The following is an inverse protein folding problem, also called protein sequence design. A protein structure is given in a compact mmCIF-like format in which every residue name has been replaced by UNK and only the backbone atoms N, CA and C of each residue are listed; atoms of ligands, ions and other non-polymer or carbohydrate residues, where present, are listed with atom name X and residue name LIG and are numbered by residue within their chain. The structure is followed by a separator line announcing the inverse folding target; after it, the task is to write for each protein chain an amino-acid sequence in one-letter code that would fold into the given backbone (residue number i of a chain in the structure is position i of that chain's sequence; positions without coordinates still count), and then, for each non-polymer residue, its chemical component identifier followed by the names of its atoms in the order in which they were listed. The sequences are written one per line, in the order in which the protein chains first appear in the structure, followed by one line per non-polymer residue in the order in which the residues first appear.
data_IF_018257821076
#
_entry.id   IF_018257821076
#
_cell.length_a   1.000
_cell.length_b   1.000
_cell.length_c   1.000
_cell.angle_alpha   90.00
_cell.angle_beta   90.00
_cell.angle_gamma   90.00
#
_symmetry.space_group_name_H-M   'P 1'
#
loop_
_entity.id
_entity.type
_entity.pdbx_description
1 polymer ?
#
# COMPACT_ATOMS: atom_id res chain seq x y z
N UNK A 1 22.70 6.71 0.28
CA UNK A 1 23.42 5.77 0.31
C UNK A 1 23.20 4.84 -0.94
N UNK A 2 23.89 4.71 -2.18
CA UNK A 2 23.83 3.57 -2.86
C UNK A 2 23.26 2.49 -2.83
N UNK A 3 21.38 2.20 -2.82
CA UNK A 3 21.69 0.71 -2.11
C UNK A 3 21.51 -0.43 -3.66
N UNK A 4 23.24 -0.90 -3.65
CA UNK A 4 23.04 -2.20 -5.03
C UNK A 4 22.83 -3.64 -4.03
N UNK A 5 21.88 -4.00 -4.68
CA UNK A 5 21.55 -5.59 -4.16
C UNK A 5 20.90 -5.88 -2.64
N UNK A 6 19.89 -6.29 -2.89
CA UNK A 6 19.30 -6.94 -1.28
C UNK A 6 19.75 -8.57 -1.31
N UNK A 7 21.42 -8.42 -1.03
CA UNK A 7 21.59 -9.95 -0.32
C UNK A 7 20.67 -10.46 1.04
N UNK A 8 19.93 -11.12 0.86
CA UNK A 8 19.69 -12.19 1.42
C UNK A 8 20.55 -13.04 1.92
N UNK A 9 21.18 -13.40 2.67
CA UNK A 9 22.02 -14.41 2.84
C UNK A 9 21.86 -15.80 2.65
N UNK A 10 21.71 -16.51 1.57
CA UNK A 10 21.37 -17.34 0.99
C UNK A 10 22.78 -18.47 1.27
N UNK A 11 22.21 -19.49 2.35
CA UNK A 11 23.04 -20.59 2.69
C UNK A 11 23.66 -20.87 0.99
N UNK A 12 25.01 -21.12 0.24
CA UNK A 12 25.95 -21.35 -0.78
C UNK A 12 26.21 -20.37 -1.61
N UNK A 13 27.47 -19.96 -1.84
CA UNK A 13 28.05 -19.71 -2.90
C UNK A 13 28.22 -18.49 -3.62
N UNK A 14 29.16 -17.55 -3.67
CA UNK A 14 29.04 -16.75 -4.03
C UNK A 14 29.19 -16.51 -5.93
N UNK A 15 28.35 -15.83 -6.89
CA UNK A 15 28.38 -15.69 -8.08
C UNK A 15 28.89 -14.87 -8.65
N UNK A 16 30.20 -14.98 -9.54
CA UNK A 16 31.36 -14.07 -9.97
C UNK A 16 30.75 -12.53 -10.75
N UNK A 17 31.48 -11.64 -10.63
CA UNK A 17 30.61 -9.92 -10.88
C UNK A 17 30.99 -9.75 -12.74
N UNK A 18 31.38 -10.40 -13.46
CA UNK A 18 31.82 -10.91 -14.97
C UNK A 18 30.28 -11.31 -15.84
N UNK A 19 29.44 -11.57 -15.48
CA UNK A 19 28.30 -12.05 -16.42
C UNK A 19 26.96 -11.11 -17.32
N UNK A 20 27.22 -9.82 -16.68
CA UNK A 20 26.63 -9.01 -16.56
C UNK A 20 25.50 -8.47 -17.10
N UNK A 21 25.93 -9.26 -18.93
CA UNK A 21 25.22 -8.41 -20.24
C UNK A 21 24.49 -9.81 -21.07
N UNK A 22 23.96 -11.22 -20.11
CA UNK A 22 23.43 -11.89 -21.18
C UNK A 22 22.52 -12.18 -19.77
N UNK A 23 22.03 -11.80 -19.36
CA UNK A 23 20.78 -11.95 -18.52
C UNK A 23 19.26 -11.42 -19.10
N UNK A 24 19.90 -10.12 -19.74
CA UNK A 24 19.13 -9.03 -20.61
C UNK A 24 17.80 -10.10 -21.18
N UNK A 25 18.15 -11.46 -22.31
CA UNK A 25 17.30 -11.83 -22.81
C UNK A 25 16.74 -12.61 -22.26
N UNK A 26 16.09 -12.71 -21.11
CA UNK A 26 15.50 -14.07 -20.81
C UNK A 26 14.13 -13.58 -19.67
N UNK A 27 14.13 -12.50 -19.82
CA UNK A 27 12.63 -11.28 -18.80
C UNK A 27 11.43 -11.49 -19.85
N UNK A 28 11.47 -12.62 -20.01
CA UNK A 28 9.88 -13.09 -20.22
C UNK A 28 8.91 -12.06 -19.47
N UNK A 29 7.82 -11.23 -20.10
CA UNK A 29 7.13 -10.12 -19.27
C UNK A 29 6.96 -10.97 -18.04
N UNK A 30 7.64 -10.23 -16.90
CA UNK A 30 7.36 -11.51 -15.74
C UNK A 30 4.99 -11.55 -15.42
N UNK A 31 5.04 -12.66 -15.01
CA UNK A 31 3.39 -12.47 -14.52
C UNK A 31 3.32 -11.34 -13.49
N UNK A 32 2.63 -9.76 -14.07
CA UNK A 32 2.32 -8.92 -13.10
C UNK A 32 1.09 -9.82 -12.74
N UNK A 33 1.52 -10.00 -11.22
CA UNK A 33 -0.02 -10.15 -9.91
C UNK A 33 -0.14 -8.03 -9.68
N UNK A 34 -1.12 -7.98 -11.03
CA UNK A 34 -1.11 -6.17 -11.11
C UNK A 34 -2.09 -6.28 -9.69
N UNK A 35 -1.47 -5.44 -8.95
CA UNK A 35 -1.74 -4.38 -7.75
C UNK A 35 -1.29 -3.12 -8.58
N UNK A 36 -2.04 -3.01 -10.17
CA UNK A 36 -2.87 -1.53 -10.48
C UNK A 36 -3.42 -0.99 -9.43
N UNK A 37 -3.65 0.38 -9.18
CA UNK A 37 -4.21 1.05 -8.45
C UNK A 37 -5.74 -0.23 -8.61
N UNK A 38 -5.98 -0.84 -7.34
CA UNK A 38 -7.12 -1.51 -7.61
C UNK A 38 -8.12 -1.27 -6.79
N UNK A 39 -9.31 -1.09 -7.43
CA UNK A 39 -10.68 -0.53 -7.01
C UNK A 39 -11.43 -1.59 -6.22
N UNK A 40 -11.84 -1.40 -4.90
CA UNK A 40 -12.21 -2.08 -4.08
C UNK A 40 -13.12 -2.76 -4.76
N UNK A 41 -14.11 -3.85 -4.05
CA UNK A 41 -14.74 -5.01 -4.62
C UNK A 41 -15.84 -4.17 -5.26
N UNK A 42 -16.64 -4.58 -6.16
CA UNK A 42 -17.59 -4.09 -6.84
C UNK A 42 -17.23 -2.39 -8.31
N UNK A 43 -16.02 -2.00 -7.84
CA UNK A 43 -15.56 -0.23 -8.22
C UNK A 43 -14.69 -0.94 -9.77
N UNK A 44 -15.26 0.13 -10.68
CA UNK A 44 -14.35 -0.17 -12.09
C UNK A 44 -13.40 0.86 -12.04
N UNK A 45 -12.23 0.55 -12.52
CA UNK A 45 -11.30 1.40 -12.77
C UNK A 45 -11.34 2.63 -13.71
N UNK A 46 -11.47 3.88 -14.34
CA UNK A 46 -11.18 4.63 -15.50
C UNK A 46 -10.23 5.96 -14.90
N UNK A 47 -9.00 6.03 -15.91
CA UNK A 47 -8.33 7.08 -16.06
C UNK A 47 -7.34 7.49 -14.13
N UNK A 48 -7.16 6.17 -13.77
CA UNK A 48 -6.88 6.03 -12.17
C UNK A 48 -7.62 6.46 -11.20
N UNK A 49 -8.82 6.70 -11.83
CA UNK A 49 -9.98 6.64 -10.47
C UNK A 49 -11.36 5.36 -10.22
N UNK A 50 -11.19 4.77 -9.24
CA UNK A 50 -12.17 3.77 -8.87
C UNK A 50 -13.98 4.89 -8.69
N UNK A 51 -14.81 4.16 -9.91
CA UNK A 51 -16.05 4.32 -9.77
C UNK A 51 -16.95 3.38 -9.54
N UNK A 52 -17.98 3.50 -9.02
CA UNK A 52 -19.23 2.57 -9.06
C UNK A 52 -20.85 2.69 -8.28
N UNK A 53 -21.48 2.26 -9.44
CA UNK A 53 -22.89 2.50 -9.36
C UNK A 53 -23.63 1.79 -8.25
N UNK A 54 -24.42 2.55 -7.80
CA UNK A 54 -25.26 2.10 -6.41
C UNK A 54 -26.74 1.59 -6.84
N UNK A 55 -27.19 0.48 -6.92
CA UNK A 55 -28.48 -0.08 -7.03
C UNK A 55 -29.84 0.11 -5.99
N UNK A 56 -29.20 1.04 -5.42
CA UNK A 56 -30.05 1.80 -4.04
C UNK A 56 -30.27 3.19 -4.62
N UNK A 57 -31.35 3.68 -3.69
CA UNK A 57 -32.12 5.06 -3.99
C UNK A 57 -31.83 5.62 -2.87
N UNK A 58 -31.27 7.07 -3.09
CA UNK A 58 -30.92 7.67 -1.80
C UNK A 58 -31.10 9.34 -2.13
N UNK A 59 -31.65 10.24 -0.74
CA UNK A 59 -31.68 11.73 -1.62
C UNK A 59 -29.94 11.88 -1.50
N UNK A 60 -29.77 13.28 -2.05
CA UNK A 60 -28.24 13.41 -2.07
C UNK A 60 -27.52 13.26 -1.30
N UNK A 61 -28.20 13.78 0.06
CA UNK A 61 -26.84 13.71 1.09
C UNK A 61 -26.41 12.26 1.42
N UNK A 62 -27.41 11.14 2.09
CA UNK A 62 -27.47 10.14 2.17
C UNK A 62 -26.55 9.41 0.90
N UNK A 63 -26.74 9.95 -0.29
CA UNK A 63 -26.36 9.23 -1.06
C UNK A 63 -24.27 9.47 -0.94
N UNK A 64 -24.13 10.82 -0.99
CA UNK A 64 -22.90 11.53 -0.51
C UNK A 64 -22.12 11.14 1.10
N UNK A 65 -23.10 11.00 2.02
CA UNK A 65 -22.35 10.24 3.06
C UNK A 65 -22.56 8.72 3.24
N UNK A 66 -23.17 7.94 1.72
CA UNK A 66 -22.38 6.76 1.38
C UNK A 66 -21.64 6.43 1.57
N UNK A 67 -21.47 7.73 0.04
CA UNK A 67 -19.71 7.40 -0.65
C UNK A 67 -18.42 7.88 0.00
N UNK A 68 -18.43 8.62 1.16
CA UNK A 68 -17.83 8.78 1.89
C UNK A 68 -17.60 7.71 2.97
N UNK A 69 -18.71 6.80 3.30
CA UNK A 69 -18.42 6.10 4.34
C UNK A 69 -18.03 4.40 3.37
N UNK A 70 -17.76 4.65 1.84
CA UNK A 70 -17.17 3.51 1.40
C UNK A 70 -15.50 4.23 0.54
N UNK A 71 -15.14 5.08 1.34
CA UNK A 71 -13.73 5.44 1.07
C UNK A 71 -13.93 6.71 -0.30
N UNK A 72 -15.08 7.54 -0.24
CA UNK A 72 -14.40 8.52 -1.52
C UNK A 72 -15.82 9.49 -1.38
N UNK A 73 -16.39 10.09 -2.88
CA UNK A 73 -17.13 10.92 -3.19
C UNK A 73 -17.92 10.80 -3.49
N UNK A 74 -19.12 11.15 -4.14
CA UNK A 74 -20.05 11.66 -5.61
C UNK A 74 -19.22 11.16 -6.49
N UNK A 75 -19.27 10.86 -7.82
CA UNK A 75 -18.27 10.85 -9.05
C UNK A 75 -18.89 12.25 -9.30
N UNK A 76 -17.56 12.87 -10.08
CA UNK A 76 -17.35 14.28 -10.76
C UNK A 76 -17.23 14.29 -12.30
N UNK A 77 -18.03 13.41 -13.29
CA UNK A 77 -17.77 13.78 -14.52
C UNK A 77 -17.41 15.12 -15.20
N UNK A 78 -16.30 15.33 -14.53
CA UNK A 78 -15.63 16.41 -15.43
C UNK A 78 -15.29 17.22 -16.98
N UNK A 79 -15.07 15.76 -17.71
CA UNK A 79 -14.44 15.72 -18.88
C UNK A 79 -15.42 14.49 -19.78
N UNK A 80 -15.29 14.52 -21.20
CA UNK A 80 -16.42 13.56 -22.33
C UNK A 80 -15.66 12.43 -21.96
N UNK A 81 -14.76 12.05 -21.59
CA UNK A 81 -14.25 10.71 -21.37
C UNK A 81 -15.21 10.00 -20.11
N UNK A 82 -14.94 10.55 -18.90
CA UNK A 82 -15.09 10.20 -17.74
C UNK A 82 -17.00 10.58 -18.06
N UNK A 83 -17.88 11.36 -18.34
CA UNK A 83 -18.65 11.47 -18.80
C UNK A 83 -19.15 9.97 -19.43
N UNK A 84 -18.66 9.95 -20.57
CA UNK A 84 -19.30 8.82 -20.98
C UNK A 84 -18.83 7.30 -20.72
N UNK A 85 -17.75 7.00 -19.80
CA UNK A 85 -17.75 5.73 -18.84
C UNK A 85 -18.84 5.81 -17.93
N UNK A 86 -19.03 6.93 -17.04
CA UNK A 86 -20.04 7.04 -16.28
C UNK A 86 -21.73 6.46 -16.58
N UNK A 87 -21.79 6.71 -18.07
CA UNK A 87 -23.24 6.99 -18.63
C UNK A 87 -22.68 4.78 -18.77
N UNK A 88 -22.21 4.61 -18.97
CA UNK A 88 -21.99 3.27 -19.79
C UNK A 88 -21.79 2.40 -18.34
N UNK A 89 -21.32 2.54 -17.16
CA UNK A 89 -21.54 2.06 -16.02
C UNK A 89 -22.80 2.51 -15.19
N UNK A 90 -23.82 3.49 -14.91
CA UNK A 90 -24.38 3.71 -14.54
C UNK A 90 -25.84 2.78 -15.27
N UNK A 91 -25.68 2.37 -16.74
CA UNK A 91 -26.88 1.75 -17.19
C UNK A 91 -26.43 0.50 -17.57
N UNK A 92 -25.36 -0.27 -17.34
CA UNK A 92 -25.39 -1.49 -17.08
C UNK A 92 -25.55 -2.06 -15.51
N UNK A 93 -26.30 -1.25 -14.46
CA UNK A 93 -26.75 -1.58 -13.16
C UNK A 93 -28.12 -1.13 -13.34
N UNK A 94 -29.01 0.02 -14.09
CA UNK A 94 -30.21 -0.11 -14.08
C UNK A 94 -30.26 1.29 -15.46
N UNK A 95 -30.37 0.43 -16.38
CA UNK A 95 -31.00 1.84 -17.45
C UNK A 95 -32.02 2.41 -17.49
N UNK A 96 -33.03 2.15 -16.58
CA UNK A 96 -34.55 2.86 -16.01
C UNK A 96 -34.24 4.24 -15.39
N UNK A 97 -33.14 3.93 -14.55
CA UNK A 97 -33.41 4.60 -13.13
C UNK A 97 -32.32 5.68 -13.95
N UNK A 98 -32.52 7.44 -13.23
CA UNK A 98 -31.97 8.02 -12.63
C UNK A 98 -30.67 7.76 -12.00
N UNK A 99 -29.59 8.65 -11.85
CA UNK A 99 -28.46 8.49 -11.12
C UNK A 99 -27.33 9.60 -11.03
N UNK A 100 -27.74 10.18 -9.44
CA UNK A 100 -27.09 11.37 -8.88
C UNK A 100 -25.47 11.02 -9.19
N UNK A 101 -24.93 12.40 -9.09
CA UNK A 101 -23.51 13.10 -8.98
C UNK A 101 -22.90 13.50 -8.52
N UNK A 102 -21.91 14.24 -8.40
CA UNK A 102 -21.01 15.33 -7.34
C UNK A 102 -21.41 16.28 -7.70
N UNK A 103 -22.65 17.41 -8.07
CA UNK A 103 -22.51 18.63 -8.62
C UNK A 103 -23.46 19.16 -7.96
N UNK A 104 -23.22 20.64 -7.25
CA UNK A 104 -25.08 21.25 -6.83
C UNK A 104 -24.18 22.43 -6.99
N UNK A 105 -25.51 23.23 -6.96
CA UNK A 105 -26.12 24.82 -6.98
C UNK A 105 -26.20 25.06 -5.66
N UNK A 106 -26.73 24.46 -4.58
CA UNK A 106 -27.27 24.74 -3.22
C UNK A 106 -26.80 25.80 -2.84
N UNK A 107 -25.37 26.12 -2.54
CA UNK A 107 -24.94 27.91 -2.42
C UNK A 107 -25.37 28.99 -2.77
N UNK A 108 -25.60 28.87 -4.07
CA UNK A 108 -25.87 29.98 -4.76
C UNK A 108 -26.47 29.12 -6.26
N UNK A 109 -28.05 30.05 -6.70
CA UNK A 109 -28.43 29.64 -7.37
C UNK A 109 -27.23 29.74 -9.12
N UNK A 110 -27.39 28.84 -9.99
CA UNK A 110 -26.92 28.74 -10.93
C UNK A 110 -25.32 28.76 -11.16
N UNK A 111 -24.67 28.77 -9.83
CA UNK A 111 -23.08 28.73 -9.33
C UNK A 111 -22.75 27.06 -9.27
N UNK A 112 -22.69 26.17 -10.30
CA UNK A 112 -23.21 25.17 -9.78
C UNK A 112 -21.42 24.50 -9.06
N UNK A 113 -20.93 23.73 -8.25
CA UNK A 113 -19.90 23.69 -7.40
C UNK A 113 -20.11 22.28 -7.21
N UNK A 114 -18.58 21.31 -7.72
CA UNK A 114 -18.21 19.57 -7.52
C UNK A 114 -17.91 19.31 -6.03
N UNK A 115 -18.15 18.48 -5.50
CA UNK A 115 -17.44 17.88 -4.65
C UNK A 115 -16.49 17.94 -4.06
N UNK A 116 -15.17 18.63 -5.02
CA UNK A 116 -13.98 19.10 -4.31
C UNK A 116 -13.65 20.81 -4.56
N UNK A 117 -15.11 21.00 -4.69
CA UNK A 117 -14.96 22.28 -4.48
C UNK A 117 -14.90 23.28 -5.40
N UNK A 118 -14.48 22.85 -6.56
CA UNK A 118 -14.13 23.44 -7.93
C UNK A 118 -15.07 23.93 -8.95
N UNK A 119 -15.42 24.67 -9.14
CA UNK A 119 -16.31 24.99 -10.01
C UNK A 119 -16.62 24.28 -11.33
N UNK A 120 -18.08 24.54 -11.67
CA UNK A 120 -18.34 23.81 -13.11
C UNK A 120 -17.64 24.56 -14.44
N UNK A 121 -17.04 24.18 -14.96
CA UNK A 121 -16.18 24.59 -16.13
C UNK A 121 -17.36 24.56 -17.68
N UNK A 122 -16.57 24.34 -18.70
CA UNK A 122 -16.98 24.84 -19.77
C UNK A 122 -17.34 23.26 -20.54
N UNK A 123 -16.96 22.42 -19.29
CA UNK A 123 -17.73 20.91 -19.33
C UNK A 123 -18.98 20.65 -18.96
N UNK A 124 -20.60 20.55 -19.68
CA UNK A 124 -21.94 21.00 -18.71
C UNK A 124 -23.06 19.81 -19.85
N UNK A 125 -22.81 18.33 -20.00
CA UNK A 125 -23.67 18.11 -21.05
C UNK A 125 -25.23 17.67 -20.47
N UNK A 126 -25.48 18.79 -19.83
CA UNK A 126 -27.43 19.20 -19.69
C UNK A 126 -28.03 18.65 -20.74
N UNK A 127 -29.12 18.73 -20.31
CA UNK A 127 -30.51 17.97 -21.42
C UNK A 127 -30.74 19.14 -21.83
N UNK A 128 -31.43 18.81 -23.05
CA UNK A 128 -32.26 20.02 -23.68
C UNK A 128 -33.06 20.78 -22.80
N UNK A 129 -32.57 22.37 -22.48
CA UNK A 129 -34.02 22.73 -21.15
C UNK A 129 -32.79 22.91 -20.11
N UNK A 130 -32.08 21.67 -19.28
CA UNK A 130 -31.85 21.96 -18.49
C UNK A 130 -30.21 22.74 -17.97
N UNK A 131 -29.98 23.43 -16.94
CA UNK A 131 -30.62 22.89 -16.00
C UNK A 131 -32.25 24.06 -15.61
N UNK A 132 -33.37 23.53 -15.44
CA UNK A 132 -34.72 24.49 -15.55
C UNK A 132 -35.11 24.74 -13.93
N UNK A 133 -34.44 24.45 -12.93
CA UNK A 133 -34.96 24.55 -11.52
C UNK A 133 -36.20 24.63 -11.19
N UNK A 134 -36.79 23.15 -11.32
CA UNK A 134 -38.25 23.37 -11.63
C UNK A 134 -38.18 22.97 -9.98
N UNK A 135 -39.08 23.71 -9.36
CA UNK A 135 -38.80 23.83 -7.70
C UNK A 135 -37.89 23.20 -6.98
N UNK A 136 -37.16 24.38 -6.69
CA UNK A 136 -35.33 24.53 -5.88
C UNK A 136 -34.89 22.75 -6.32
N UNK A 137 -34.50 22.92 -7.54
CA UNK A 137 -33.44 21.58 -8.24
C UNK A 137 -32.15 21.66 -7.84
N UNK A 138 -31.49 21.68 -6.74
CA UNK A 138 -29.91 21.93 -6.75
C UNK A 138 -29.25 21.10 -6.88
N UNK A 139 -29.14 19.75 -7.37
CA UNK A 139 -28.44 18.65 -7.51
C UNK A 139 -28.45 17.96 -8.55
N UNK A 140 -27.07 17.49 -9.44
CA UNK A 140 -27.37 16.97 -10.66
C UNK A 140 -27.59 16.00 -10.66
N UNK A 141 -27.72 15.01 -11.49
CA UNK A 141 -28.15 13.90 -11.86
C UNK A 141 -27.98 13.56 -13.44
N UNK A 142 -28.02 12.76 -14.13
CA UNK A 142 -28.18 11.50 -15.45
C UNK A 142 -29.31 11.43 -15.25
N UNK A 143 -29.96 11.66 -16.39
CA UNK A 143 -31.52 10.69 -16.68
C UNK A 143 -31.20 9.43 -16.96
N UNK A 144 -32.22 8.62 -16.43
CA UNK A 144 -32.50 7.60 -17.38
C UNK A 144 -32.07 7.24 -18.56
N UNK A 145 -31.32 5.85 -19.00
CA UNK A 145 -30.74 5.56 -20.26
C UNK A 145 -32.21 5.31 -21.26
N UNK A 146 -33.59 4.84 -20.52
CA UNK A 146 -34.35 5.22 -21.54
C UNK A 146 -34.95 6.11 -21.44
N UNK A 147 -34.99 7.34 -21.44
CA UNK A 147 -35.29 8.50 -21.62
C UNK A 147 -35.86 8.89 -22.98
N UNK A 148 -37.27 9.18 -23.31
CA UNK A 148 -37.40 9.61 -24.54
C UNK A 148 -36.63 10.62 -25.35
N UNK A 149 -36.31 11.50 -25.03
CA UNK A 149 -35.83 12.70 -25.63
C UNK A 149 -34.20 13.21 -24.70
N UNK A 150 -33.92 12.61 -23.64
CA UNK A 150 -32.71 13.21 -23.01
C UNK A 150 -31.71 11.90 -22.70
N UNK A 151 -31.78 10.78 -23.15
CA UNK A 151 -31.55 9.73 -22.54
C UNK A 151 -30.13 10.28 -22.08
N UNK A 152 -29.21 9.76 -20.60
CA UNK A 152 -28.36 10.08 -20.24
C UNK A 152 -27.44 11.42 -20.17
N UNK A 153 -28.17 12.22 -20.60
CA UNK A 153 -27.85 13.97 -20.42
C UNK A 153 -27.80 14.01 -19.18
N UNK A 154 -27.44 15.23 -18.65
CA UNK A 154 -27.71 15.99 -17.30
C UNK A 154 -28.87 16.47 -16.80
N UNK A 155 -29.55 15.94 -15.43
CA UNK A 155 -30.65 16.94 -15.39
C UNK A 155 -30.20 17.46 -13.73
N UNK A 156 -30.94 18.48 -13.42
CA UNK A 156 -31.05 19.37 -12.05
C UNK A 156 -31.99 18.77 -11.37
N UNK A 157 -31.96 17.88 -10.19
CA UNK A 157 -33.31 17.62 -9.44
C UNK A 157 -33.21 17.80 -8.19
N UNK A 158 -34.28 17.47 -7.52
CA UNK A 158 -34.42 17.93 -5.74
C UNK A 158 -33.36 17.14 -5.28
N UNK A 159 -32.52 17.89 -4.16
CA UNK A 159 -31.71 17.04 -3.75
C UNK A 159 -32.18 15.98 -2.31
N UNK A 160 -33.30 16.43 -2.02
CA UNK A 160 -34.35 15.48 -1.22
C UNK A 160 -35.03 14.43 -1.60
N UNK A 161 -35.42 14.67 -2.61
CA UNK A 161 -35.57 13.17 -3.85
C UNK A 161 -34.88 12.09 -3.10
N UNK A 162 -35.58 10.56 -2.67
CA UNK A 162 -35.07 9.42 -2.38
C UNK A 162 -35.55 8.69 -3.22
N UNK A 163 -35.65 8.65 -4.54
CA UNK A 163 -36.02 7.80 -5.74
C UNK A 163 -34.78 7.67 -6.50
N UNK A 164 -33.83 8.26 -6.42
CA UNK A 164 -32.38 8.31 -7.37
C UNK A 164 -31.25 7.34 -6.74
N UNK A 165 -30.73 6.55 -7.90
CA UNK A 165 -29.38 5.89 -7.20
C UNK A 165 -28.73 6.95 -7.87
N UNK A 166 -27.12 6.09 -7.24
CA UNK A 166 -25.79 7.20 -7.29
C UNK A 166 -25.10 6.46 -7.79
N UNK A 167 -23.77 7.54 -8.38
CA UNK A 167 -22.98 6.79 -8.15
C UNK A 167 -21.59 7.61 -8.03
N UNK A 168 -20.47 6.68 -6.95
CA UNK A 168 -19.61 6.68 -6.37
C UNK A 168 -18.23 7.05 -6.85
N UNK A 169 -17.33 7.96 -6.75
CA UNK A 169 -16.30 7.57 -6.93
C UNK A 169 -15.47 7.29 -5.83
N UNK A 170 -14.07 7.07 -6.08
CA UNK A 170 -13.15 7.11 -4.87
C UNK A 170 -11.45 7.13 -5.81
N UNK A 171 -10.61 7.62 -4.98
CA UNK A 171 -8.90 7.10 -5.13
C UNK A 171 -9.27 5.77 -4.99
N UNK A 172 -8.72 4.84 -5.92
CA UNK A 172 -8.18 3.45 -6.09
C UNK A 172 -7.59 3.53 -4.77
N UNK A 173 -8.17 2.50 -3.49
CA UNK A 173 -7.17 1.90 -3.19
C UNK A 173 -5.94 1.49 -3.00
N UNK A 174 -5.06 2.56 -2.18
CA UNK A 174 -3.85 2.09 -2.96
C UNK A 174 -4.03 0.70 -2.17
N UNK A 175 -3.59 -0.21 -3.13
CA UNK A 175 -3.63 -1.59 -2.79
C UNK A 175 -2.85 -1.83 -1.52
N UNK A 176 -3.09 -2.68 -0.48
CA UNK A 176 -2.39 -3.10 0.49
C UNK A 176 -1.02 -3.00 0.87
N UNK A 177 -0.44 -3.02 -0.38
CA UNK A 177 1.11 -2.29 -0.44
C UNK A 177 1.02 -1.42 -1.88
N UNK A 178 2.36 -0.96 -1.57
CA UNK A 178 2.82 -0.52 -3.25
C UNK A 178 3.74 -1.53 -3.94
N UNK A 179 3.97 -0.79 -5.31
CA UNK A 179 4.62 -1.93 -6.06
C UNK A 179 4.57 -3.22 -6.78
N UNK A 180 4.93 -3.37 -8.00
CA UNK A 180 4.53 -4.64 -8.21
C UNK A 180 5.29 -5.97 -7.89
N UNK A 181 4.34 -7.25 -7.24
CA UNK A 181 5.60 -8.00 -6.70
C UNK A 181 5.62 -8.97 -7.87
N UNK A 182 7.66 -9.74 -7.25
CA UNK A 182 7.94 -10.76 -7.79
C UNK A 182 8.19 -11.87 -6.69
N UNK A 183 7.38 -13.03 -6.43
CA UNK A 183 7.68 -13.83 -5.99
C UNK A 183 8.28 -15.19 -6.49
N UNK A 184 9.96 -15.17 -5.80
CA UNK A 184 10.59 -16.22 -6.53
C UNK A 184 9.88 -17.84 -6.04
N UNK A 185 9.82 -18.91 -6.81
CA UNK A 185 9.47 -19.92 -6.92
C UNK A 185 8.00 -20.59 -5.44
N UNK A 186 7.39 -19.49 -5.49
CA UNK A 186 6.35 -19.22 -4.99
C UNK A 186 6.68 -19.25 -3.45
N UNK A 187 7.95 -18.94 -3.18
CA UNK A 187 8.09 -18.43 -1.15
C UNK A 187 8.10 -17.05 -0.94
N UNK A 188 6.66 -16.94 0.21
CA UNK A 188 6.26 -15.44 -0.02
C UNK A 188 7.33 -15.26 1.20
N UNK A 189 8.77 -15.33 1.83
CA UNK A 189 9.62 -15.61 2.31
C UNK A 189 10.43 -14.28 1.71
N UNK A 190 10.20 -13.75 0.72
CA UNK A 190 11.13 -12.87 0.04
C UNK A 190 10.12 -12.57 -1.36
N UNK A 191 9.44 -11.44 -1.24
CA UNK A 191 8.61 -10.94 -2.33
C UNK A 191 9.22 -9.93 -2.54
N UNK A 192 10.15 -9.47 -3.99
CA UNK A 192 10.19 -8.15 -4.04
C UNK A 192 8.92 -6.86 -4.99
N UNK A 193 9.17 -5.69 -4.53
CA UNK A 193 8.42 -4.80 -5.20
C UNK A 193 9.41 -4.04 -5.82
N UNK A 194 8.53 -3.87 -7.27
CA UNK A 194 8.74 -2.70 -8.30
C UNK A 194 8.35 -1.73 -8.53
N UNK A 195 8.52 -0.40 -9.09
CA UNK A 195 8.17 0.25 -9.54
C UNK A 195 7.20 0.53 -10.83
N UNK A 196 6.48 1.17 -11.33
CA UNK A 196 6.15 0.78 -12.66
C UNK A 196 7.03 1.43 -13.36
N UNK A 197 8.14 1.44 -13.50
CA UNK A 197 9.26 1.44 -14.15
C UNK A 197 9.99 0.37 -14.34
N UNK A 198 9.72 -1.13 -13.40
CA UNK A 198 10.72 -2.29 -13.33
C UNK A 198 11.66 -2.07 -12.52
N UNK A 199 11.95 -1.09 -11.82
CA UNK A 199 13.22 -0.90 -10.49
C UNK A 199 12.75 -1.44 -9.53
N UNK A 200 13.42 -2.04 -8.65
CA UNK A 200 13.33 -2.77 -7.51
C UNK A 200 12.85 -1.26 -6.17
N UNK A 201 11.87 -1.39 -5.80
CA UNK A 201 11.41 0.07 -5.20
C UNK A 201 11.65 -0.62 -3.57
N UNK A 202 10.88 -2.14 -3.00
CA UNK A 202 10.68 -2.56 -1.63
C UNK A 202 11.00 -3.55 -1.86
N UNK A 203 10.62 -4.40 -0.72
CA UNK A 203 10.93 -5.78 -0.16
C UNK A 203 9.55 -6.15 0.56
N UNK A 204 8.82 -7.05 0.80
CA UNK A 204 8.10 -7.45 1.15
C UNK A 204 8.36 -9.53 1.93
N UNK A 205 8.01 -9.29 3.11
CA UNK A 205 7.65 -10.87 3.52
C UNK A 205 6.44 -11.28 3.84
N UNK A 206 6.11 -12.17 3.75
CA UNK A 206 4.65 -12.60 3.70
C UNK A 206 4.50 -14.21 4.56
N UNK A 207 3.63 -14.25 5.56
CA UNK A 207 3.41 -15.71 6.25
C UNK A 207 2.06 -15.95 6.17
N UNK A 208 2.00 -17.61 5.44
CA UNK A 208 0.63 -17.82 5.31
C UNK A 208 -0.25 -18.13 6.57
N UNK A 209 -1.13 -17.86 6.74
CA UNK A 209 -2.40 -18.22 8.04
C UNK A 209 -2.34 -19.46 8.28
N UNK A 210 -2.58 -20.30 7.04
CA UNK A 210 -2.63 -21.96 7.14
C UNK A 210 -0.86 -22.26 7.78
N UNK A 211 -0.11 -21.73 7.49
CA UNK A 211 1.19 -21.87 8.37
C UNK A 211 1.62 -21.53 10.03
N UNK A 212 0.68 -20.51 10.33
CA UNK A 212 0.74 -20.35 11.77
C UNK A 212 0.37 -21.35 13.38
N UNK A 213 0.87 -21.52 14.00
CA UNK A 213 0.33 -22.14 15.00
C UNK A 213 -0.68 -21.63 15.42
N UNK A 214 -1.73 -22.66 15.91
CA UNK A 214 -3.24 -22.67 16.55
C UNK A 214 -3.06 -21.59 18.10
N UNK A 215 -1.53 -21.73 18.43
CA UNK A 215 -1.51 -21.39 20.06
C UNK A 215 -0.94 -20.03 20.51
N UNK A 216 -1.62 -18.90 19.09
CA UNK A 216 -1.38 -17.66 18.91
C UNK A 216 -0.35 -16.94 19.09
N UNK A 217 0.70 -17.47 18.64
CA UNK A 217 2.06 -17.45 18.25
C UNK A 217 1.82 -16.18 17.05
N UNK A 218 3.06 -15.23 17.17
CA UNK A 218 3.39 -13.89 15.88
C UNK A 218 3.02 -14.45 14.65
N UNK A 219 2.11 -13.47 14.07
CA UNK A 219 1.10 -12.59 14.43
C UNK A 219 -0.32 -12.89 14.94
N UNK A 220 -0.69 -12.59 16.03
CA UNK A 220 -1.41 -13.22 16.95
C UNK A 220 -2.40 -13.03 16.14
N UNK A 221 -3.93 -14.08 16.57
CA UNK A 221 -5.16 -13.36 15.91
C UNK A 221 -5.85 -11.86 16.08
N UNK A 222 -5.07 -10.98 16.72
CA UNK A 222 -5.16 -9.67 16.74
C UNK A 222 -4.05 -9.03 15.61
N UNK A 223 -4.83 -8.46 14.79
CA UNK A 223 -3.94 -7.82 13.69
C UNK A 223 -3.06 -6.35 14.13
N UNK A 224 -1.70 -6.12 14.95
CA UNK A 224 -0.96 -4.98 15.26
C UNK A 224 -0.19 -4.87 14.25
N UNK A 225 -0.11 -3.72 14.11
CA UNK A 225 0.68 -2.91 13.56
C UNK A 225 2.52 -3.33 13.72
N UNK A 226 3.23 -3.45 12.93
CA UNK A 226 3.09 -3.41 11.00
C UNK A 226 2.33 -4.41 10.35
N UNK A 227 1.69 -5.40 10.80
CA UNK A 227 1.27 -6.65 10.33
C UNK A 227 -0.01 -6.31 8.92
N UNK A 228 0.54 -6.60 8.29
CA UNK A 228 -0.74 -6.40 6.75
C UNK A 228 -1.25 -7.71 6.84
N UNK A 229 -3.13 -7.40 6.60
CA UNK A 229 -3.48 -8.83 5.95
C UNK A 229 -3.90 -8.69 4.38
N UNK A 230 -2.98 -9.55 3.87
CA UNK A 230 -3.83 -10.00 2.18
C UNK A 230 -4.02 -11.30 2.19
N UNK A 231 -5.37 -11.51 1.65
CA UNK A 231 -5.81 -12.52 1.99
C UNK A 231 -5.68 -13.82 2.48
N UNK A 232 -4.90 -15.17 2.01
CA UNK A 232 -4.60 -15.89 3.01
C UNK A 232 -3.12 -15.88 3.48
N UNK A 233 -2.61 -14.99 3.86
CA UNK A 233 -1.27 -14.06 3.88
C UNK A 233 -1.24 -13.24 5.60
N UNK A 234 -0.25 -13.25 6.16
CA UNK A 234 0.10 -12.08 6.24
C UNK A 234 1.53 -11.31 6.19
N UNK A 235 1.22 -10.00 5.81
CA UNK A 235 2.19 -8.85 5.52
C UNK A 235 3.13 -8.46 6.41
N UNK A 236 4.75 -8.15 5.95
CA UNK A 236 5.61 -7.10 6.55
C UNK A 236 6.33 -6.48 5.34
N UNK A 237 5.73 -4.71 5.24
CA UNK A 237 6.70 -4.50 3.99
C UNK A 237 7.60 -3.42 4.27
N UNK A 238 8.92 -3.60 3.49
CA UNK A 238 9.75 -2.59 3.39
C UNK A 238 9.45 -1.91 2.45
N UNK A 239 9.82 -0.29 2.03
CA UNK A 239 10.16 0.38 0.75
C UNK A 239 11.39 0.93 0.86
N UNK A 240 11.91 1.15 -0.15
CA UNK A 240 13.72 1.49 -0.12
C UNK A 240 13.08 2.89 -0.91
N UNK A 241 12.10 3.40 -1.49
CA UNK A 241 11.51 5.07 -1.89
C UNK A 241 10.55 5.14 -1.46
N UNK A 242 10.37 6.37 -1.63
CA UNK A 242 9.09 7.35 -0.69
C UNK A 242 7.38 5.89 -1.37
N UNK A 243 6.81 5.55 -0.62
CA UNK A 243 5.77 4.73 -1.43
C UNK A 243 4.74 5.30 -2.13
N UNK A 244 4.43 6.25 -2.02
CA UNK A 244 3.73 7.34 -3.05
C UNK A 244 4.00 7.70 -4.62
N UNK A 245 5.29 7.54 -4.39
CA UNK A 245 5.92 7.29 -5.88
C UNK A 245 6.20 6.09 -6.94
N UNK A 246 5.90 4.90 -6.49
CA UNK A 246 6.58 3.19 -7.01
C UNK A 246 5.06 3.24 -7.65
N UNK A 247 4.29 3.98 -7.40
CA UNK A 247 3.25 3.26 -8.67
C UNK A 247 2.24 4.71 -9.72
N UNK A 248 3.46 5.86 -9.15
CA UNK A 248 2.88 7.37 -10.03
C UNK A 248 3.74 7.31 -10.49
N UNK A 249 5.08 7.88 -10.16
CA UNK A 249 6.46 8.27 -10.97
C UNK A 249 6.80 7.27 -11.53
N UNK A 250 6.79 6.28 -10.90
CA UNK A 250 8.74 5.29 -10.70
C UNK A 250 9.68 6.07 -10.63
N UNK A 251 11.05 5.04 -10.75
CA UNK A 251 12.03 6.24 -11.17
C UNK A 251 12.84 6.21 -12.38
N UNK A 252 12.99 6.79 -12.76
CA UNK A 252 14.00 6.93 -14.39
C UNK A 252 15.23 6.05 -14.32
N UNK A 253 15.63 5.80 -15.23
CA UNK A 253 17.20 5.25 -15.18
C UNK A 253 18.06 5.92 -14.60
N UNK A 254 18.18 6.73 -14.94
CA UNK A 254 18.89 7.89 -14.15
C UNK A 254 19.38 7.87 -12.48
N UNK A 255 17.98 8.60 -12.05
CA UNK A 255 17.91 8.27 -10.40
C UNK A 255 18.51 6.28 -10.06
N UNK A 256 17.84 5.17 -11.17
CA UNK A 256 18.22 4.03 -10.07
C UNK A 256 19.77 4.00 -10.80
N UNK A 257 20.63 4.43 -11.58
CA UNK A 257 22.15 4.68 -11.73
C UNK A 257 22.68 5.34 -10.39
N UNK A 258 22.36 6.45 -10.25
CA UNK A 258 22.91 7.17 -8.99
C UNK A 258 22.16 6.49 -7.65
N UNK A 259 21.05 6.54 -7.76
CA UNK A 259 20.59 5.99 -6.31
C UNK A 259 20.57 4.11 -6.15
N UNK A 260 20.78 3.71 -6.92
CA UNK A 260 20.49 1.82 -6.65
C UNK A 260 19.06 1.45 -6.66
N UNK A 261 18.88 1.06 -5.74
CA UNK A 261 17.33 0.17 -5.31
C UNK A 261 16.71 1.51 -4.42
N UNK A 262 17.28 2.49 -3.50
CA UNK A 262 16.62 4.00 -2.72
C UNK A 262 17.67 4.31 -2.24
N UNK A 263 17.39 5.36 -1.58
CA UNK A 263 18.24 6.12 -0.64
C UNK A 263 17.68 6.21 0.94
N UNK A 264 16.33 5.59 0.93
CA UNK A 264 15.17 5.19 2.39
C UNK A 264 15.27 4.03 2.66
N UNK A 265 14.48 3.87 3.92
CA UNK A 265 14.20 2.52 4.68
C UNK A 265 12.67 3.17 4.82
N UNK A 266 11.57 2.70 4.51
CA UNK A 266 10.20 2.97 5.24
C UNK A 266 9.65 1.13 5.53
N UNK A 267 9.53 1.36 6.99
CA UNK A 267 7.91 0.11 6.84
C UNK A 267 6.64 0.50 7.03
N UNK A 268 5.60 -0.18 6.55
CA UNK A 268 4.84 0.35 6.46
C UNK A 268 3.99 -0.38 8.08
N UNK A 269 3.41 0.67 8.24
CA UNK A 269 2.52 0.05 9.64
C UNK A 269 1.30 0.26 9.83
N UNK A 270 0.84 0.83 8.98
CA UNK A 270 -0.72 0.36 8.44
C UNK A 270 -1.34 0.50 7.04
N UNK A 271 -2.61 0.21 6.80
CA UNK A 271 -3.43 -0.28 6.08
C UNK A 271 -3.19 1.01 4.67
N UNK A 272 -2.70 2.07 4.96
CA UNK A 272 -2.23 2.90 4.34
C UNK A 272 -1.23 3.12 3.97
N UNK A 273 -0.44 2.51 2.35
CA UNK A 273 0.92 2.63 2.40
C UNK A 273 1.36 3.88 2.13
N UNK A 274 0.92 4.92 1.92
CA UNK A 274 1.52 6.18 1.67
C UNK A 274 1.22 6.96 2.57
N UNK A 275 0.59 7.12 3.69
CA UNK A 275 0.84 7.83 4.85
C UNK A 275 1.56 7.10 6.42
N UNK A 276 0.39 5.39 6.62
CA UNK A 276 0.95 4.89 7.50
C UNK A 276 2.51 4.16 7.41
N UNK A 277 3.30 4.56 7.46
CA UNK A 277 4.72 4.24 7.39
C UNK A 277 5.90 5.06 8.28
N UNK A 278 6.50 4.27 9.06
CA UNK A 278 7.63 4.63 9.60
C UNK A 278 8.61 5.05 8.90
N UNK A 279 9.49 5.99 8.59
CA UNK A 279 10.73 5.75 7.83
C UNK A 279 12.09 5.88 8.93
N UNK A 280 13.05 5.02 8.40
CA UNK A 280 14.46 4.67 9.76
C UNK A 280 15.13 5.93 9.30
N UNK A 281 16.01 6.14 10.91
CA UNK A 281 16.82 6.45 10.59
C UNK A 281 18.19 6.26 9.80
N UNK A 282 19.22 7.18 9.24
CA UNK A 282 19.87 6.61 7.69
C UNK A 282 21.44 6.78 8.74
N UNK A 283 21.85 7.71 10.26
CA UNK A 283 22.40 7.86 10.49
C UNK A 283 22.03 7.63 12.03
N UNK A 284 23.78 6.90 12.70
CA UNK A 284 23.12 5.88 13.98
C UNK A 284 23.28 7.42 15.10
N UNK A 285 23.36 8.84 14.67
CA UNK A 285 23.14 9.42 16.31
C UNK A 285 21.79 10.23 15.58
N UNK A 286 21.15 9.99 14.66
CA UNK A 286 19.72 10.55 14.42
C UNK A 286 18.89 9.63 15.26
N UNK A 287 19.06 8.61 16.05
CA UNK A 287 18.58 7.81 17.11
C UNK A 287 18.19 7.92 18.38
N UNK A 288 19.04 8.90 18.58
CA UNK A 288 18.84 9.76 19.79
C UNK A 288 17.67 10.15 19.94
N UNK A 289 17.12 10.47 21.01
CA UNK A 289 15.66 10.76 21.42
C UNK A 289 14.29 10.00 20.96
N UNK A 290 14.70 9.10 20.08
CA UNK A 290 13.62 7.90 19.32
C UNK A 290 13.20 6.71 19.99
N UNK A 291 12.64 5.68 20.04
CA UNK A 291 12.13 4.97 20.50
C UNK A 291 13.20 3.68 20.36
N UNK A 292 14.13 3.78 19.04
CA UNK A 292 14.73 2.61 19.07
C UNK A 292 16.09 2.46 20.23
N UNK A 293 16.25 0.91 20.62
CA UNK A 293 16.57 0.70 22.05
C UNK A 293 17.91 0.21 21.52
N UNK A 294 19.39 0.51 21.69
CA UNK A 294 20.38 -0.36 21.25
C UNK A 294 20.32 -1.73 21.96
N UNK A 295 20.73 -2.64 21.07
CA UNK A 295 21.10 -3.71 21.26
C UNK A 295 22.45 -4.23 21.01
N UNK A 296 22.70 -5.49 20.96
CA UNK A 296 24.07 -6.19 21.02
C UNK A 296 24.98 -5.85 19.80
N UNK A 297 26.24 -5.99 19.29
CA UNK A 297 26.85 -5.59 18.43
C UNK A 297 27.47 -7.35 17.92
N UNK A 298 27.19 -7.89 16.67
CA UNK A 298 27.32 -8.97 16.25
C UNK A 298 28.71 -8.92 15.13
N UNK A 299 29.37 -9.86 15.40
CA UNK A 299 30.76 -9.75 14.57
C UNK A 299 30.21 -10.06 13.09
N UNK A 300 30.44 -9.02 12.01
CA UNK A 300 30.28 -9.82 10.86
C UNK A 300 28.38 -9.53 10.45
N UNK A 301 27.65 -9.02 11.32
CA UNK A 301 26.04 -9.01 11.32
C UNK A 301 26.16 -7.55 12.12
N UNK A 302 26.49 -5.94 11.77
CA UNK A 302 26.51 -4.83 12.51
C UNK A 302 25.97 -4.67 14.05
N UNK A 303 26.15 -3.52 14.60
CA UNK A 303 25.39 -3.16 15.86
C UNK A 303 24.27 -2.96 15.72
N UNK A 304 23.05 -4.01 16.36
CA UNK A 304 21.53 -4.39 16.24
C UNK A 304 20.80 -3.10 17.49
N UNK A 305 19.28 -2.47 16.46
CA UNK A 305 18.81 -1.47 17.47
C UNK A 305 17.27 -2.51 17.31
N UNK A 306 16.71 -2.50 18.41
CA UNK A 306 15.17 -2.80 18.49
C UNK A 306 13.97 -1.78 18.65
N UNK A 307 13.28 -2.22 18.05
CA UNK A 307 11.72 -0.81 18.83
C UNK A 307 11.43 -1.03 19.77
N UNK A 308 11.58 -0.12 20.60
CA UNK A 308 10.52 0.06 21.92
C UNK A 308 10.69 -0.90 23.01
N UNK A 309 12.29 -1.34 23.01
CA UNK A 309 12.06 -2.89 23.39
C UNK A 309 12.00 -2.44 25.25
N UNK A 310 11.31 -2.77 25.43
CA UNK A 310 11.03 -3.24 27.61
C UNK A 310 11.70 -4.57 27.87
N UNK A 311 11.51 -4.24 29.50
CA UNK A 311 11.96 -5.72 30.05
C UNK A 311 10.58 -6.19 30.57
N UNK A 312 9.47 -5.31 30.54
CA UNK A 312 8.07 -5.99 31.39
C UNK A 312 6.87 -5.96 30.02
N UNK A 313 7.48 -5.50 28.52
CA UNK A 313 6.66 -5.59 27.37
C UNK A 313 6.06 -7.40 27.30
N UNK A 314 4.77 -7.43 27.03
CA UNK A 314 4.22 -8.36 26.61
C UNK A 314 4.49 -8.70 24.63
N UNK A 315 5.01 -10.09 24.36
CA UNK A 315 5.65 -10.47 23.21
C UNK A 315 5.03 -10.17 22.00
N UNK A 316 3.18 -9.95 22.47
CA UNK A 316 2.51 -9.23 21.44
C UNK A 316 2.66 -7.77 20.85
N UNK A 317 3.71 -7.30 21.44
CA UNK A 317 3.88 -6.09 21.26
C UNK A 317 5.48 -5.58 21.07
N UNK A 318 6.23 -7.17 20.38
CA UNK A 318 7.24 -7.18 19.79
C UNK A 318 7.03 -6.38 18.35
N UNK A 319 8.02 -5.15 18.31
CA UNK A 319 7.77 -4.80 16.50
C UNK A 319 8.75 -6.05 15.71
N UNK A 320 8.25 -6.73 15.23
CA UNK A 320 8.93 -7.18 14.09
C UNK A 320 9.97 -7.23 13.37
N UNK A 321 10.52 -5.98 13.55
CA UNK A 321 11.82 -5.06 12.56
C UNK A 321 12.56 -4.89 13.47
N UNK A 322 14.19 -5.11 13.02
CA UNK A 322 15.21 -4.74 13.92
C UNK A 322 16.32 -3.63 12.76
N UNK A 323 16.48 -2.88 12.86
CA UNK A 323 17.28 -2.17 12.26
C UNK A 323 19.32 -2.31 12.43
N UNK A 324 20.17 -2.10 11.73
CA UNK A 324 22.16 -2.42 11.88
C UNK A 324 22.60 -1.36 11.14
N UNK A 325 23.50 -1.01 12.24
CA UNK A 325 24.66 -0.11 11.83
C UNK A 325 25.92 -0.36 11.50
N UNK A 326 26.41 -0.37 10.87
CA UNK A 326 28.01 -0.56 10.38
C UNK A 326 28.46 1.19 10.38
N UNK A 327 29.70 1.04 10.78
CA UNK A 327 30.21 2.50 11.05
C UNK A 327 29.33 4.06 10.93
N UNK A 328 28.43 3.99 11.83
CA UNK A 328 27.39 4.93 12.19
C UNK A 328 26.40 4.73 11.09
N UNK A 329 26.30 4.23 9.69
CA UNK A 329 25.17 4.27 9.10
C UNK A 329 24.64 3.24 9.01
N UNK A 330 23.27 3.16 8.51
CA UNK A 330 22.08 2.03 8.14
C UNK A 330 22.91 1.28 7.51
N UNK A 331 23.14 0.12 7.62
CA UNK A 331 23.57 -1.09 6.76
C UNK A 331 22.73 -2.15 6.41
N UNK A 332 21.95 -2.51 7.15
CA UNK A 332 21.00 -3.14 6.99
C UNK A 332 19.70 -3.27 7.96
N UNK A 333 18.62 -4.25 7.59
CA UNK A 333 17.71 -4.35 8.85
C UNK A 333 17.19 -5.64 8.55
N UNK A 334 16.04 -6.29 9.45
CA UNK A 334 16.07 -7.65 9.47
C UNK A 334 14.24 -8.17 10.34
N UNK A 335 14.18 -8.70 9.88
CA UNK A 335 12.44 -9.50 10.45
C UNK A 335 12.85 -10.45 11.59
N UNK A 336 12.23 -10.36 12.53
CA UNK A 336 12.51 -10.80 13.93
C UNK A 336 10.83 -11.63 14.11
N UNK A 337 10.58 -12.76 13.89
CA UNK A 337 9.56 -13.50 13.34
C UNK A 337 9.04 -14.27 15.02
N UNK A 338 8.54 -13.87 16.00
CA UNK A 338 8.44 -15.34 17.17
C UNK A 338 7.70 -16.62 17.09
N UNK A 339 7.76 -16.65 16.00
CA UNK A 339 7.38 -18.30 15.74
C UNK A 339 8.39 -19.19 14.39
N UNK A 340 8.50 -20.54 14.12
CA UNK A 340 9.16 -20.83 13.03
C UNK A 340 8.60 -20.74 11.80
N UNK A 341 9.28 -20.47 10.85
CA UNK A 341 9.44 -20.29 9.31
C UNK A 341 9.58 -21.51 8.58
N UNK A 342 8.92 -22.42 8.11
CA UNK A 342 9.82 -23.37 6.94
C UNK A 342 9.76 -22.62 6.04
N UNK A 343 10.91 -21.84 5.74
CA UNK A 343 12.08 -21.02 4.13
C UNK A 343 13.51 -21.55 4.55
N UNK A 344 14.26 -21.66 3.56
CA UNK A 344 15.48 -21.40 3.19
C UNK A 344 16.27 -20.43 3.53
N UNK A 345 15.33 -19.08 3.50
CA UNK A 345 15.93 -17.61 3.74
C UNK A 345 15.40 -17.05 5.41
N UNK A 346 15.18 -18.11 5.95
CA UNK A 346 15.32 -17.76 7.23
C UNK A 346 15.79 -18.34 7.96
N UNK A 347 16.67 -17.45 9.08
CA UNK A 347 17.48 -18.41 10.03
C UNK A 347 16.88 -18.53 11.32
N UNK A 348 17.25 -19.62 12.07
CA UNK A 348 16.62 -19.99 13.60
C UNK A 348 17.93 -19.99 14.41
N UNK A 349 17.97 -19.13 15.07
CA UNK A 349 18.99 -18.74 16.24
C UNK A 349 18.81 -20.19 16.78
N UNK A 350 19.60 -20.41 17.83
CA UNK A 350 19.61 -21.27 19.06
C UNK A 350 18.82 -20.79 20.04
N UNK A 351 19.06 -21.86 20.69
CA UNK A 351 17.83 -21.40 21.98
C UNK A 351 18.86 -20.44 23.13
N UNK A 352 17.97 -19.39 23.58
CA UNK A 352 18.80 -18.18 24.35
C UNK A 352 18.75 -17.33 23.33
N UNK A 353 17.99 -16.73 22.19
CA UNK A 353 17.93 -15.86 21.30
C UNK A 353 17.49 -14.21 22.05
N UNK A 354 16.73 -14.66 22.89
CA UNK A 354 16.50 -13.72 23.90
C UNK A 354 17.58 -12.75 24.45
N UNK A 355 18.39 -13.45 24.59
CA UNK A 355 19.71 -12.95 25.28
C UNK A 355 20.68 -12.04 24.03
N UNK A 356 20.33 -11.87 23.52
CA UNK A 356 20.60 -11.17 22.24
C UNK A 356 19.99 -9.65 21.70
N UNK A 357 18.76 -9.20 22.71
CA UNK A 357 18.22 -8.30 23.03
C UNK A 357 19.09 -7.58 24.31
N UNK A 358 19.31 -5.98 24.22
CA UNK A 358 19.41 -5.65 25.45
C UNK A 358 18.54 -4.17 25.73
N UNK A 359 18.02 -4.17 26.51
CA UNK A 359 17.32 -5.31 27.67
C UNK A 359 16.93 -6.20 26.66
N UNK A 360 16.72 -7.64 27.58
CA UNK A 360 16.26 -8.85 27.03
C UNK A 360 14.59 -8.42 28.13
N UNK A 361 13.42 -8.68 27.04
CA UNK A 361 11.83 -8.69 27.40
C UNK A 361 11.94 -10.33 28.12
N UNK A 362 11.40 -10.40 29.36
CA UNK A 362 10.90 -11.23 29.97
C UNK A 362 9.78 -12.61 29.47
N UNK A 363 9.49 -11.72 28.18
CA UNK A 363 8.14 -12.64 27.72
C UNK A 363 9.18 -13.76 26.58
N UNK A 364 10.68 -13.18 26.30
CA UNK A 364 11.53 -13.55 25.52
C UNK A 364 12.38 -14.58 26.07
N UNK A 365 12.67 -14.77 27.52
CA UNK A 365 13.53 -15.20 28.35
C UNK A 365 13.36 -16.82 28.56
N UNK A 366 12.05 -17.23 27.92
CA UNK A 366 12.16 -18.56 27.76
C UNK A 366 12.56 -19.58 26.79
N UNK A 367 13.93 -19.60 27.03
CA UNK A 367 14.72 -20.40 26.18
C UNK A 367 14.08 -21.59 24.73
N UNK A 368 12.73 -21.61 25.21
CA UNK A 368 12.04 -22.98 24.31
C UNK A 368 11.67 -22.72 23.08
N UNK A 369 11.05 -20.94 23.22
CA UNK A 369 10.70 -20.45 22.13
C UNK A 369 11.28 -20.01 20.55
N UNK A 370 10.93 -20.74 19.79
CA UNK A 370 11.64 -20.79 18.23
C UNK A 370 11.27 -19.66 17.53
N UNK A 371 12.35 -18.46 17.36
CA UNK A 371 12.15 -17.21 16.18
C UNK A 371 12.76 -17.69 15.05
N UNK A 372 11.98 -17.04 13.67
CA UNK A 372 12.71 -17.21 12.74
C UNK A 372 13.19 -15.60 12.47
N UNK A 373 14.24 -15.44 11.91
CA UNK A 373 15.03 -14.08 11.38
C UNK A 373 15.08 -14.06 10.19
N UNK A 374 15.79 -12.84 9.38
CA UNK A 374 15.89 -12.59 7.88
C UNK A 374 16.35 -11.05 8.30
N UNK A 375 18.15 -11.48 7.89
CA UNK A 375 18.48 -10.40 7.51
C UNK A 375 18.85 -9.48 6.14
N UNK A 376 18.34 -8.45 5.99
CA UNK A 376 18.30 -7.65 4.38
C UNK A 376 19.69 -6.43 4.72
N UNK A 377 20.79 -7.23 3.85
CA UNK A 377 21.57 -6.22 3.83
C UNK A 377 21.63 -4.70 2.39
N UNK A 378 21.74 -3.68 3.02
CA UNK A 378 21.51 -2.78 2.02
C UNK A 378 23.22 -1.93 1.61
N UNK A 379 24.28 -3.31 1.30
CA UNK A 379 25.32 -2.59 0.71
C UNK A 379 25.99 -3.57 -0.84
N UNK A 380 26.36 -2.43 -1.14
CA UNK A 380 27.34 -3.00 -2.35
C UNK A 380 28.91 -3.75 -2.48
N UNK A 381 28.65 -5.03 -2.26
CA UNK A 381 30.09 -5.45 -2.62
C UNK A 381 30.71 -5.81 -1.50
N UNK A 382 30.56 -5.84 -0.13
CA UNK A 382 30.88 -6.30 0.63
C UNK A 382 30.84 -7.53 1.46
N UNK A 383 30.63 -9.01 1.53
CA UNK A 383 30.44 -9.62 2.12
C UNK A 383 30.02 -9.18 4.02
N UNK A 384 28.86 -9.86 4.09
CA UNK A 384 28.31 -9.46 5.45
C UNK A 384 29.78 -9.23 7.00
N UNK A 385 30.59 -10.53 6.76
CA UNK A 385 32.04 -10.65 7.53
C UNK A 385 33.04 -9.35 7.64
N UNK A 386 32.76 -8.62 6.79
CA UNK A 386 33.33 -6.83 7.26
C UNK A 386 32.87 -5.91 7.76
N UNK A 387 31.50 -6.57 8.46
CA UNK A 387 30.63 -5.24 8.94
C UNK A 387 31.32 -5.91 10.41
N UNK A 388 31.22 -4.54 11.11
CA UNK A 388 31.74 -4.15 12.39
C UNK A 388 30.82 -3.53 13.38
N UNK A 389 31.22 -3.26 14.51
CA UNK A 389 31.05 -2.38 15.57
C UNK A 389 31.88 -1.45 15.31
#
# INVERSE_FOLDING_TARGET
MKLLAVLVLLGAAAVDAQSWWSWWSWFSTPAIDDSTPACSSGYQIHNGICYKAFNTTKNFYDASSTCVADGGTLAMPKDTDTNAFLINLKNAVDNSSSFRFGLTDLNQEGDWIWEDNVTLSSFRPWGPGEPNNVRDEDCAEFFSGSHSSDANAWNDGSCTNNDTKFICQATPSAGTWRGFRYVKDNDPAVTLLFDKNGFIAGLQMGVRKSELPSDGSIPPGQITPPWIEDKDMWLLTAYFIQPSDICSDGRTEAEYQDEGTGTDLYIQTGPNPTSDIMAFPLQQPDLEGTEWTEGKCFWGMCKHYWWNLRVDMDCKELFPVFIMYNGGKLDAFGWNIGTYLDSPRYEHPPPGFGTYKDPVPTCLADRSRIVSTMHVYLTNGYPPFFNHC
#
